data_IF_175137047481
#
_entry.id   IF_175137047481
#
_cell.length_a   1.000
_cell.length_b   1.000
_cell.length_c   1.000
_cell.angle_alpha   90.00
_cell.angle_beta   90.00
_cell.angle_gamma   90.00
#
_symmetry.space_group_name_H-M   'P 1'
#
loop_
_entity.id
_entity.type
_entity.pdbx_description
1 polymer ?
#
# COMPACT_ATOMS: atom_id res chain seq x y z
N UNK A 1 53.69 1.55 100.49
CA UNK A 1 52.52 2.41 100.34
C UNK A 1 51.46 1.02 100.21
N UNK A 2 50.13 1.44 101.02
CA UNK A 2 49.15 0.82 100.98
C UNK A 2 48.25 1.26 99.77
N UNK A 3 47.87 0.05 99.60
CA UNK A 3 45.74 0.20 99.49
C UNK A 3 45.40 -0.91 98.09
N UNK A 4 44.03 -1.88 98.88
CA UNK A 4 42.97 -1.41 98.64
C UNK A 4 42.15 -1.16 97.96
N UNK A 5 41.21 -2.87 97.34
CA UNK A 5 40.09 -3.03 97.27
C UNK A 5 38.73 -2.48 96.54
N UNK A 6 38.12 -2.66 95.48
CA UNK A 6 36.91 -3.32 96.21
C UNK A 6 36.93 -4.83 95.04
N UNK A 7 35.40 -5.53 95.72
CA UNK A 7 34.70 -6.66 94.30
C UNK A 7 33.48 -5.73 94.58
N UNK A 8 33.16 -6.41 92.73
CA UNK A 8 31.80 -5.59 92.95
C UNK A 8 31.39 -7.09 91.75
N UNK A 9 30.33 -7.39 92.38
CA UNK A 9 29.50 -8.83 92.41
C UNK A 9 28.32 -8.45 91.12
N UNK A 10 28.45 -8.72 89.72
CA UNK A 10 27.25 -7.77 89.17
C UNK A 10 26.42 -9.42 88.91
N UNK A 11 25.09 -9.30 89.14
CA UNK A 11 24.05 -10.31 89.33
C UNK A 11 23.06 -9.89 88.37
N UNK A 12 23.19 -10.99 87.17
CA UNK A 12 22.65 -10.24 85.66
C UNK A 12 21.47 -11.68 85.38
N UNK A 13 20.41 -11.03 86.24
CA UNK A 13 19.12 -12.06 85.87
C UNK A 13 18.81 -11.98 84.31
N UNK A 14 18.48 -13.26 83.55
CA UNK A 14 18.00 -13.45 82.13
C UNK A 14 16.73 -13.36 82.31
N UNK A 15 16.18 -12.20 81.63
CA UNK A 15 15.08 -12.11 81.46
C UNK A 15 14.24 -13.15 80.01
N UNK A 16 14.15 -13.73 80.00
CA UNK A 16 13.43 -15.01 78.80
C UNK A 16 12.36 -13.88 78.31
N UNK A 17 12.49 -13.57 77.03
CA UNK A 17 11.57 -13.16 76.27
C UNK A 17 11.10 -14.73 75.35
N UNK A 18 9.73 -14.90 75.35
CA UNK A 18 9.18 -16.26 74.66
C UNK A 18 8.83 -15.29 73.48
N UNK A 19 9.13 -15.87 72.35
CA UNK A 19 8.57 -14.95 70.59
C UNK A 19 7.58 -16.08 70.56
N UNK A 20 6.58 -15.76 71.05
CA UNK A 20 5.77 -16.91 70.09
C UNK A 20 5.51 -16.34 69.10
N UNK A 21 6.49 -17.53 67.50
CA UNK A 21 6.19 -17.31 66.55
C UNK A 21 4.54 -17.73 66.09
N UNK A 22 3.42 -16.90 65.74
CA UNK A 22 2.18 -17.39 64.97
C UNK A 22 2.99 -17.42 63.62
N UNK A 23 3.22 -18.94 63.12
CA UNK A 23 3.31 -19.05 61.74
C UNK A 23 2.18 -19.06 61.00
N UNK A 24 2.17 -18.11 59.89
CA UNK A 24 1.38 -18.24 59.61
C UNK A 24 0.96 -19.60 58.46
N UNK A 25 -0.41 -19.73 57.92
CA UNK A 25 -0.93 -20.89 57.30
C UNK A 25 0.29 -20.73 56.31
N UNK A 26 0.84 -21.31 55.45
CA UNK A 26 1.77 -21.11 54.52
C UNK A 26 1.60 -22.53 52.95
N UNK A 27 1.31 -21.53 52.01
CA UNK A 27 0.77 -22.75 50.57
C UNK A 27 1.63 -22.86 49.86
N UNK A 28 3.04 -23.45 49.65
CA UNK A 28 3.71 -23.43 48.38
C UNK A 28 3.32 -22.61 47.34
N UNK A 29 2.33 -23.64 46.70
CA UNK A 29 1.91 -23.08 45.17
C UNK A 29 1.12 -22.24 45.26
N UNK A 30 0.20 -21.65 46.27
CA UNK A 30 -0.22 -20.24 46.37
C UNK A 30 0.81 -18.82 46.21
N UNK A 31 2.26 -18.98 46.85
CA UNK A 31 3.38 -18.49 46.59
C UNK A 31 3.81 -18.06 45.47
N UNK A 32 3.99 -19.39 44.62
CA UNK A 32 4.70 -19.62 43.59
C UNK A 32 3.91 -18.66 42.55
N UNK A 33 2.04 -19.04 42.41
CA UNK A 33 1.27 -18.06 42.09
C UNK A 33 1.13 -16.66 41.58
N UNK A 34 1.07 -16.15 42.97
CA UNK A 34 1.24 -14.93 43.11
C UNK A 34 2.62 -14.50 42.40
N UNK A 35 3.65 -15.30 42.64
CA UNK A 35 5.10 -14.65 41.80
C UNK A 35 5.10 -14.46 40.50
N UNK A 36 4.75 -15.81 39.74
CA UNK A 36 4.06 -15.57 38.47
C UNK A 36 3.14 -14.75 37.94
N UNK A 37 2.37 -14.60 38.40
CA UNK A 37 1.44 -13.43 38.27
C UNK A 37 2.30 -11.93 38.86
N UNK A 38 3.06 -11.59 39.23
CA UNK A 38 3.62 -10.48 39.61
C UNK A 38 4.67 -10.48 38.28
N UNK A 39 5.15 -11.49 37.67
CA UNK A 39 6.27 -11.22 36.87
C UNK A 39 5.83 -11.29 35.48
N UNK A 40 4.57 -11.60 35.51
CA UNK A 40 3.64 -11.68 34.17
C UNK A 40 3.38 -10.19 34.17
N UNK A 41 2.81 -9.19 35.58
CA UNK A 41 2.59 -7.66 35.40
C UNK A 41 4.06 -6.69 35.04
N UNK A 42 5.08 -7.39 35.19
CA UNK A 42 6.24 -6.93 35.00
C UNK A 42 6.53 -6.59 33.82
N UNK A 43 5.78 -7.85 32.35
CA UNK A 43 6.39 -7.80 31.35
C UNK A 43 5.03 -6.42 30.71
N UNK A 44 5.46 -5.68 30.23
CA UNK A 44 4.34 -4.56 29.24
C UNK A 44 3.65 -5.41 28.03
N UNK A 45 4.18 -5.99 27.80
CA UNK A 45 3.55 -6.98 26.33
C UNK A 45 1.92 -7.63 26.96
N UNK A 46 2.36 -8.56 27.93
CA UNK A 46 1.20 -9.04 28.82
C UNK A 46 0.26 -8.28 29.64
N UNK A 47 1.37 -6.99 30.06
CA UNK A 47 -0.26 -6.10 30.46
C UNK A 47 -1.04 -5.40 29.44
N UNK A 48 -0.71 -5.33 28.25
CA UNK A 48 -1.00 -4.38 26.70
C UNK A 48 -1.68 -5.32 26.38
N UNK A 49 -1.52 -6.58 26.11
CA UNK A 49 -2.13 -7.29 24.61
C UNK A 49 -2.86 -8.66 25.41
N UNK A 50 -2.72 -8.99 27.01
CA UNK A 50 -3.45 -9.86 27.45
C UNK A 50 -4.02 -9.66 28.68
N UNK A 51 -4.51 -8.44 29.14
CA UNK A 51 -4.91 -7.43 30.36
C UNK A 51 -6.31 -8.63 30.33
N UNK A 52 -7.35 -9.17 30.19
CA UNK A 52 -8.55 -9.94 30.77
C UNK A 52 -7.67 -11.68 30.84
N UNK A 53 -7.06 -11.68 29.82
CA UNK A 53 -6.36 -13.40 30.94
C UNK A 53 -5.81 -12.81 32.21
N UNK A 54 -5.25 -11.92 32.54
CA UNK A 54 -4.08 -11.68 33.74
C UNK A 54 -5.51 -11.42 34.69
N UNK A 55 -6.79 -10.66 34.37
CA UNK A 55 -7.89 -10.00 35.11
C UNK A 55 -8.44 -11.74 35.56
N UNK A 56 -7.97 -12.58 35.10
CA UNK A 56 -9.11 -14.22 35.22
C UNK A 56 -7.89 -14.89 36.03
N UNK A 57 -6.62 -14.76 36.13
CA UNK A 57 -5.77 -15.42 36.84
C UNK A 57 -5.49 -14.71 37.88
N UNK A 58 -5.81 -13.12 38.29
CA UNK A 58 -6.35 -12.44 39.78
C UNK A 58 -7.10 -12.62 40.53
N UNK A 59 -8.74 -13.06 39.17
CA UNK A 59 -9.57 -13.89 40.45
C UNK A 59 -9.62 -14.97 40.89
N UNK A 60 -8.63 -15.99 40.31
CA UNK A 60 -8.28 -17.27 40.64
C UNK A 60 -7.43 -16.93 42.35
N UNK A 61 -6.35 -15.71 42.04
CA UNK A 61 -5.70 -15.73 42.93
C UNK A 61 -6.37 -15.56 44.19
N UNK A 62 -7.43 -14.47 44.18
CA UNK A 62 -8.03 -14.05 45.02
C UNK A 62 -9.08 -15.19 45.65
N UNK A 63 -9.56 -15.91 44.88
CA UNK A 63 -10.15 -17.36 45.35
C UNK A 63 -9.49 -18.40 46.26
N UNK A 64 -8.09 -18.40 46.39
CA UNK A 64 -6.77 -18.99 46.79
C UNK A 64 -6.60 -18.52 47.91
N UNK A 65 -6.04 -17.43 48.14
CA UNK A 65 -6.39 -16.77 49.01
C UNK A 65 -7.14 -16.25 50.50
N UNK A 66 -8.81 -16.38 49.68
CA UNK A 66 -9.77 -16.54 50.93
C UNK A 66 -10.20 -18.43 50.85
N UNK A 67 -9.91 -18.91 50.05
CA UNK A 67 -9.68 -20.45 50.88
C UNK A 67 -8.89 -20.71 51.90
N UNK A 68 -7.24 -19.87 51.50
CA UNK A 68 -6.27 -20.26 52.67
C UNK A 68 -6.35 -19.86 53.95
N UNK A 69 -7.14 -18.62 53.70
CA UNK A 69 -7.67 -17.39 55.07
C UNK A 69 -8.68 -18.55 55.85
N UNK A 70 -9.51 -18.97 55.03
CA UNK A 70 -10.92 -19.76 55.60
C UNK A 70 -10.33 -21.23 55.95
N UNK A 71 -8.80 -21.74 56.37
CA UNK A 71 -8.39 -22.81 56.81
C UNK A 71 -9.14 -23.74 55.68
N UNK A 72 -9.05 -24.02 54.30
CA UNK A 72 -9.78 -24.83 53.39
C UNK A 72 -8.76 -25.68 53.43
N UNK A 73 -9.04 -27.36 52.84
CA UNK A 73 -8.35 -27.84 52.39
C UNK A 73 -6.76 -27.75 51.18
N UNK A 74 -5.54 -28.00 51.67
CA UNK A 74 -4.79 -27.71 51.08
C UNK A 74 -5.08 -27.91 49.09
N UNK A 75 -5.57 -28.95 49.07
CA UNK A 75 -6.25 -29.61 47.81
C UNK A 75 -7.21 -28.60 47.25
N UNK A 76 -8.28 -27.73 48.05
CA UNK A 76 -8.69 -26.57 47.41
C UNK A 76 -7.73 -25.19 46.80
N UNK A 77 -6.73 -24.67 47.75
CA UNK A 77 -5.95 -24.06 47.50
C UNK A 77 -5.01 -24.03 46.67
N UNK A 78 -4.35 -25.60 46.23
CA UNK A 78 -3.47 -25.95 45.56
C UNK A 78 -3.88 -25.59 44.01
N UNK A 79 -5.50 -26.13 44.01
CA UNK A 79 -6.15 -26.59 42.77
C UNK A 79 -6.47 -24.70 42.35
N UNK A 80 -6.79 -23.79 42.64
CA UNK A 80 -6.91 -22.61 42.58
C UNK A 80 -6.06 -21.98 42.13
N UNK A 81 -4.74 -22.11 42.44
CA UNK A 81 -3.43 -21.28 42.88
C UNK A 81 -2.95 -22.18 41.41
N UNK A 82 -3.33 -23.39 40.69
CA UNK A 82 -3.02 -23.94 39.68
C UNK A 82 -3.64 -23.45 38.68
N UNK A 83 -4.99 -23.51 38.19
CA UNK A 83 -5.72 -21.99 37.66
C UNK A 83 -5.53 -21.09 37.42
N UNK A 84 -4.85 -20.18 38.29
CA UNK A 84 -4.40 -18.82 38.43
C UNK A 84 -2.86 -18.88 37.68
N UNK A 85 -1.95 -19.45 37.35
CA UNK A 85 -1.09 -20.24 36.96
C UNK A 85 -1.17 -20.75 35.31
N UNK A 86 -2.11 -21.05 35.36
CA UNK A 86 -2.87 -21.54 33.50
C UNK A 86 -2.88 -20.16 33.34
N UNK A 87 -3.95 -19.57 33.73
CA UNK A 87 -3.81 -18.46 33.21
C UNK A 87 -3.06 -17.32 32.92
N UNK A 88 -2.07 -17.41 33.77
CA UNK A 88 -0.71 -16.52 33.48
C UNK A 88 0.15 -17.40 32.49
N UNK A 89 -0.15 -18.40 32.34
CA UNK A 89 0.64 -18.78 30.62
C UNK A 89 -0.37 -18.72 30.04
N UNK A 90 -1.62 -18.85 30.06
CA UNK A 90 -2.78 -18.37 28.81
C UNK A 90 -2.44 -16.99 28.54
N UNK A 91 -2.21 -15.94 28.99
CA UNK A 91 -1.56 -14.76 29.04
C UNK A 91 -0.31 -14.43 28.24
N UNK A 92 0.73 -14.99 28.59
CA UNK A 92 1.49 -14.97 28.21
C UNK A 92 1.58 -15.64 26.53
N UNK A 93 0.95 -16.47 26.61
CA UNK A 93 0.98 -17.17 25.26
C UNK A 93 -0.18 -15.50 24.33
N UNK A 94 -0.69 -15.27 24.33
CA UNK A 94 -1.88 -14.53 23.97
C UNK A 94 -0.78 -13.45 23.63
N UNK A 95 -0.37 -13.15 24.32
CA UNK A 95 0.52 -11.49 24.56
C UNK A 95 1.76 -11.81 23.66
N UNK A 96 2.18 -12.82 23.48
CA UNK A 96 3.08 -13.27 22.33
C UNK A 96 2.02 -13.47 20.94
N UNK A 97 0.86 -14.28 20.94
CA UNK A 97 0.37 -14.13 19.81
C UNK A 97 -0.16 -12.72 18.96
N UNK A 98 -0.56 -12.26 19.91
CA UNK A 98 -1.36 -11.02 19.60
C UNK A 98 -0.09 -10.01 18.80
N UNK A 99 1.10 -9.86 19.84
CA UNK A 99 2.23 -9.27 19.44
C UNK A 99 2.62 -9.54 18.05
N UNK A 100 2.92 -10.87 17.57
CA UNK A 100 3.18 -10.85 15.93
C UNK A 100 2.26 -10.51 15.26
N UNK A 101 0.82 -10.70 15.59
CA UNK A 101 -0.30 -10.61 14.32
C UNK A 101 -0.05 -8.79 14.54
N UNK A 102 0.67 -8.08 15.11
CA UNK A 102 0.78 -6.77 15.50
C UNK A 102 1.64 -6.55 14.27
N UNK A 103 2.85 -7.35 14.26
CA UNK A 103 4.45 -6.84 13.85
C UNK A 103 3.65 -7.49 12.15
N UNK A 104 3.28 -8.55 12.00
CA UNK A 104 2.39 -8.90 10.20
C UNK A 104 1.85 -7.50 10.09
N UNK A 105 0.52 -7.28 10.91
CA UNK A 105 -0.76 -6.06 10.77
C UNK A 105 0.59 -4.99 10.05
N UNK A 106 1.69 -4.40 10.57
CA UNK A 106 2.42 -3.21 10.70
C UNK A 106 3.19 -3.49 9.35
N UNK A 107 3.35 -5.04 8.80
CA UNK A 107 4.59 -5.18 7.92
C UNK A 107 3.04 -5.20 6.39
N UNK A 108 2.38 -5.14 6.73
CA UNK A 108 1.19 -5.24 5.71
C UNK A 108 0.65 -3.79 5.16
N UNK A 109 0.48 -2.76 6.24
CA UNK A 109 0.54 -1.92 5.78
C UNK A 109 1.31 -1.09 5.45
N UNK A 110 2.33 -1.17 6.06
CA UNK A 110 3.63 -0.49 5.42
C UNK A 110 3.80 -1.35 3.90
N UNK A 111 3.81 -2.38 3.34
CA UNK A 111 3.69 -2.53 1.81
C UNK A 111 2.68 -1.95 1.24
N UNK A 112 1.62 -2.30 1.68
CA UNK A 112 0.50 -1.45 1.10
C UNK A 112 0.66 0.22 0.74
N UNK A 113 1.34 0.88 1.37
CA UNK A 113 1.91 2.26 1.17
C UNK A 113 3.02 2.25 0.27
N UNK A 114 4.09 1.41 0.06
CA UNK A 114 4.78 1.31 -0.69
C UNK A 114 4.45 0.79 -2.06
N UNK A 115 3.60 0.33 -2.32
CA UNK A 115 2.67 -0.48 -3.36
C UNK A 115 1.88 0.73 -4.05
N UNK A 116 1.29 1.68 -3.13
CA UNK A 116 0.68 2.31 -3.47
C UNK A 116 1.30 4.13 -3.65
N UNK A 117 2.47 3.87 -3.08
CA UNK A 117 3.31 5.15 -3.79
C UNK A 117 4.07 4.73 -5.14
N UNK A 118 4.05 3.58 -5.20
CA UNK A 118 5.05 3.15 -7.03
C UNK A 118 4.05 3.15 -7.76
N UNK A 119 2.50 2.74 -7.78
CA UNK A 119 1.19 3.04 -8.49
C UNK A 119 0.93 4.79 -8.49
N UNK A 120 1.42 5.72 -7.62
CA UNK A 120 1.26 6.65 -7.74
C UNK A 120 2.12 7.68 -8.34
N UNK A 121 3.45 7.02 -8.46
CA UNK A 121 4.41 6.99 -9.09
C UNK A 121 4.40 7.08 -10.37
N UNK A 122 4.07 5.72 -11.11
CA UNK A 122 3.77 4.88 -12.37
C UNK A 122 2.61 6.44 -13.35
N UNK A 123 1.92 6.59 -12.21
CA UNK A 123 0.44 7.11 -12.81
C UNK A 123 0.69 8.43 -13.52
N UNK A 124 1.74 8.92 -12.61
CA UNK A 124 2.23 10.39 -12.86
C UNK A 124 3.16 10.94 -13.66
N UNK A 125 4.33 9.55 -13.63
CA UNK A 125 5.05 9.39 -15.26
C UNK A 125 3.90 8.90 -16.19
N UNK A 126 3.24 8.21 -16.40
CA UNK A 126 1.79 8.01 -18.06
C UNK A 126 1.51 9.57 -18.20
N UNK A 127 1.00 9.97 -17.20
CA UNK A 127 0.59 11.35 -17.17
C UNK A 127 1.46 12.42 -17.77
N UNK A 128 2.46 12.41 -17.42
CA UNK A 128 3.78 13.79 -17.91
C UNK A 128 3.94 13.38 -19.57
N UNK A 129 4.14 12.09 -19.44
CA UNK A 129 4.56 11.59 -20.86
C UNK A 129 2.75 11.73 -22.03
N UNK A 130 2.20 11.61 -21.73
CA UNK A 130 0.58 12.22 -23.00
C UNK A 130 0.72 13.55 -22.72
N UNK A 131 0.71 14.23 -21.38
CA UNK A 131 1.23 15.78 -21.57
C UNK A 131 2.27 16.39 -23.10
N UNK A 132 3.50 15.62 -22.87
CA UNK A 132 4.79 15.97 -23.51
C UNK A 132 4.36 15.41 -24.94
N UNK A 133 2.94 14.76 -25.18
CA UNK A 133 2.50 14.08 -26.40
C UNK A 133 1.16 15.22 -26.85
N UNK A 134 1.14 15.92 -25.80
CA UNK A 134 -0.24 17.16 -26.00
C UNK A 134 -1.47 16.26 -26.38
N UNK A 135 -1.58 15.10 -25.35
CA UNK A 135 -2.62 14.18 -25.81
C UNK A 135 -3.96 15.29 -25.23
N UNK A 136 -5.32 15.17 -25.87
CA UNK A 136 -6.12 15.92 -25.00
C UNK A 136 -7.03 14.51 -24.40
N UNK A 137 -7.31 14.66 -23.41
CA UNK A 137 -9.19 13.70 -22.98
C UNK A 137 -10.35 14.21 -24.06
N UNK A 138 -10.49 13.23 -24.72
CA UNK A 138 -12.11 13.20 -25.08
C UNK A 138 -12.69 11.91 -24.62
N UNK A 139 -14.09 12.23 -25.25
CA UNK A 139 -15.26 11.29 -25.41
C UNK A 139 -14.28 10.23 -25.93
N UNK A 140 -13.75 9.81 -26.91
CA UNK A 140 -13.31 9.04 -27.96
C UNK A 140 -12.16 8.70 -27.35
N UNK A 141 -11.49 8.89 -25.88
CA UNK A 141 -10.22 8.92 -25.58
C UNK A 141 -9.22 9.63 -25.38
N UNK A 142 -8.09 9.15 -25.63
CA UNK A 142 -6.73 10.66 -25.56
C UNK A 142 -6.21 10.83 -27.09
N UNK A 143 -6.56 11.87 -27.47
CA UNK A 143 -6.60 11.94 -28.61
C UNK A 143 -5.24 13.01 -28.57
N UNK A 144 -4.41 12.71 -29.80
CA UNK A 144 -3.10 13.71 -30.10
C UNK A 144 -2.94 13.93 -31.25
N UNK A 145 -2.94 15.32 -32.13
CA UNK A 145 -3.33 15.72 -33.44
C UNK A 145 -2.12 16.15 -33.49
N UNK A 146 -1.29 15.47 -35.02
CA UNK A 146 -0.67 16.36 -35.60
C UNK A 146 -1.27 16.76 -36.67
N UNK A 147 -0.98 18.13 -37.00
CA UNK A 147 -0.99 19.40 -38.06
C UNK A 147 -0.20 18.42 -39.37
N UNK A 148 -0.97 19.16 -40.46
CA UNK A 148 -0.22 18.90 -41.60
C UNK A 148 1.29 19.40 -41.80
N UNK A 149 1.71 20.80 -41.20
CA UNK A 149 2.69 21.21 -40.87
C UNK A 149 3.82 19.93 -40.32
N UNK A 150 3.56 18.88 -39.81
CA UNK A 150 4.22 17.71 -39.69
C UNK A 150 4.71 16.70 -40.60
N UNK A 151 3.76 17.30 -41.81
CA UNK A 151 4.20 16.15 -43.10
C UNK A 151 4.70 17.21 -44.42
N UNK A 152 5.16 16.76 -44.99
CA UNK A 152 5.63 17.24 -46.23
C UNK A 152 4.27 18.16 -47.43
N UNK A 153 4.53 18.68 -47.49
CA UNK A 153 3.18 19.57 -48.79
C UNK A 153 3.18 18.71 -49.64
N UNK A 154 1.32 18.24 -49.67
CA UNK A 154 0.27 17.32 -50.36
C UNK A 154 1.21 16.16 -50.48
N UNK A 155 2.14 15.71 -49.28
CA UNK A 155 2.61 14.25 -49.49
C UNK A 155 1.68 13.63 -48.12
N UNK A 156 2.44 12.46 -47.93
CA UNK A 156 2.13 11.34 -46.64
C UNK A 156 3.63 11.34 -46.30
N UNK A 157 4.60 11.65 -46.41
CA UNK A 157 5.77 11.89 -45.98
C UNK A 157 5.39 12.71 -44.94
N UNK A 158 6.07 11.87 -43.38
CA UNK A 158 6.45 12.69 -42.18
C UNK A 158 8.04 13.54 -42.42
N UNK A 159 7.96 14.99 -42.12
CA UNK A 159 8.87 15.04 -41.65
C UNK A 159 9.60 15.21 -40.10
N UNK A 160 11.16 15.39 -40.25
CA UNK A 160 11.48 15.15 -38.94
C UNK A 160 11.07 15.45 -38.00
N UNK A 161 9.83 16.21 -37.63
CA UNK A 161 9.34 16.72 -36.25
C UNK A 161 8.46 15.98 -36.36
N UNK A 162 7.47 15.36 -36.90
CA UNK A 162 6.16 14.25 -36.97
C UNK A 162 7.25 13.32 -36.48
N UNK A 163 7.87 12.39 -37.11
CA UNK A 163 9.06 11.14 -36.68
C UNK A 163 9.08 11.49 -35.44
N UNK A 164 9.93 12.59 -34.80
CA UNK A 164 10.03 12.40 -33.53
C UNK A 164 8.68 12.07 -32.59
N UNK A 165 7.69 13.13 -32.78
CA UNK A 165 6.33 12.56 -31.89
C UNK A 165 5.78 11.28 -32.20
N UNK A 166 5.94 10.49 -33.43
CA UNK A 166 5.77 9.14 -33.62
C UNK A 166 6.43 8.36 -32.54
N UNK A 167 8.24 8.51 -32.39
CA UNK A 167 9.04 7.83 -31.78
C UNK A 167 8.49 7.66 -30.25
N UNK A 168 7.98 9.14 -30.08
CA UNK A 168 7.64 9.33 -28.23
C UNK A 168 6.58 8.57 -28.27
N UNK A 169 5.56 8.80 -29.00
CA UNK A 169 4.65 7.58 -29.12
C UNK A 169 4.65 6.31 -29.23
N UNK A 170 5.52 5.62 -29.93
CA UNK A 170 5.92 4.02 -30.04
C UNK A 170 6.35 3.83 -28.83
N UNK A 171 7.61 4.71 -28.15
CA UNK A 171 8.67 4.05 -26.56
C UNK A 171 6.99 4.45 -25.65
N UNK A 172 6.04 5.19 -25.30
CA UNK A 172 4.76 4.99 -25.04
C UNK A 172 4.23 3.91 -24.96
N UNK A 173 4.20 3.65 -26.41
CA UNK A 173 3.35 1.95 -26.40
C UNK A 173 3.75 0.90 -26.08
N UNK A 174 5.22 0.85 -26.26
CA UNK A 174 5.49 -0.25 -25.88
C UNK A 174 5.57 -0.16 -24.10
N UNK A 175 5.73 0.77 -23.41
CA UNK A 175 5.95 0.82 -21.76
C UNK A 175 4.20 0.51 -21.50
N UNK A 176 3.04 0.79 -22.40
CA UNK A 176 2.01 0.30 -21.77
C UNK A 176 1.12 -0.20 -22.90
N UNK A 177 1.86 -1.60 -23.27
CA UNK A 177 1.75 -3.15 -24.00
C UNK A 177 0.22 -3.29 -24.29
N UNK A 178 -0.84 -2.82 -23.59
CA UNK A 178 -2.32 -3.31 -23.17
C UNK A 178 -3.22 -2.11 -24.14
N UNK A 179 -2.76 -0.78 -24.23
CA UNK A 179 -2.94 0.50 -25.16
C UNK A 179 -3.31 -0.15 -26.37
N UNK A 180 -4.05 0.06 -27.32
CA UNK A 180 -4.21 0.13 -29.03
C UNK A 180 -4.44 1.60 -29.04
N UNK A 181 -4.11 1.48 -30.83
CA UNK A 181 -4.47 2.82 -31.38
C UNK A 181 -4.93 3.11 -32.72
N UNK A 182 -5.67 4.17 -32.88
CA UNK A 182 -6.23 4.18 -34.07
C UNK A 182 -6.08 5.88 -34.78
N UNK A 183 -5.77 5.44 -35.67
CA UNK A 183 -5.14 6.81 -36.32
C UNK A 183 -6.15 7.52 -37.57
N UNK A 184 -6.57 8.34 -37.47
CA UNK A 184 -7.97 9.24 -38.53
C UNK A 184 -6.98 10.56 -38.98
N UNK A 185 -6.75 10.19 -40.57
CA UNK A 185 -6.23 11.06 -41.59
C UNK A 185 -7.68 11.73 -41.89
N UNK A 186 -7.40 13.33 -41.85
CA UNK A 186 -8.40 14.01 -42.12
C UNK A 186 -7.94 15.16 -43.20
N UNK A 187 -8.29 15.67 -44.20
CA UNK A 187 -8.00 17.21 -45.28
C UNK A 187 -8.66 17.87 -44.94
N UNK A 188 -8.39 19.02 -45.46
CA UNK A 188 -9.45 20.48 -45.59
C UNK A 188 -10.30 20.34 -46.86
N UNK A 189 -10.70 20.99 -47.74
CA UNK A 189 -12.19 21.15 -48.98
C UNK A 189 -11.69 21.50 -49.98
N UNK A 190 -10.12 21.70 -50.09
CA UNK A 190 -9.83 21.82 -50.93
C UNK A 190 -9.23 20.62 -52.10
N UNK A 191 -9.71 20.64 -53.44
CA UNK A 191 -9.45 19.32 -54.40
C UNK A 191 -10.93 18.47 -54.41
N UNK A 192 -10.91 17.30 -54.78
CA UNK A 192 -12.08 16.34 -55.36
C UNK A 192 -12.66 15.56 -53.74
N UNK A 193 -13.54 15.13 -53.59
CA UNK A 193 -13.69 14.35 -51.93
C UNK A 193 -12.78 13.10 -52.54
N UNK A 194 -12.91 12.45 -53.20
CA UNK A 194 -11.96 11.17 -53.88
C UNK A 194 -10.09 11.69 -53.86
N UNK A 195 -9.82 12.83 -53.88
CA UNK A 195 -8.55 12.76 -54.10
C UNK A 195 -8.30 13.18 -52.60
N UNK A 196 -9.27 13.91 -52.09
CA UNK A 196 -9.04 14.23 -50.64
C UNK A 196 -9.32 13.02 -49.42
N UNK A 197 -10.31 11.91 -49.62
CA UNK A 197 -10.00 10.49 -49.30
C UNK A 197 -8.91 9.76 -49.17
N UNK A 198 -8.27 9.73 -50.66
CA UNK A 198 -6.76 9.13 -51.12
C UNK A 198 -5.68 9.57 -50.34
N UNK A 199 -5.93 10.83 -49.66
CA UNK A 199 -4.76 11.95 -49.55
C UNK A 199 -4.48 11.52 -47.95
N UNK A 200 -6.04 11.52 -47.55
CA UNK A 200 -6.21 11.43 -46.18
C UNK A 200 -5.92 9.98 -45.36
N UNK A 201 -5.66 8.67 -45.90
CA UNK A 201 -5.85 7.37 -45.85
C UNK A 201 -4.38 7.37 -46.07
N UNK A 202 -3.66 7.85 -47.10
CA UNK A 202 -2.31 7.66 -47.01
C UNK A 202 -1.41 8.33 -45.99
N UNK A 203 -1.63 9.67 -45.48
CA UNK A 203 -1.09 10.35 -43.90
C UNK A 203 -1.57 9.07 -43.31
N UNK A 204 -2.94 8.76 -42.76
CA UNK A 204 -3.07 7.80 -41.84
C UNK A 204 -2.21 6.45 -41.52
N UNK A 205 -1.48 5.80 -43.27
CA UNK A 205 -0.97 4.87 -43.26
C UNK A 205 0.31 4.82 -43.14
N UNK A 206 0.91 6.28 -43.52
CA UNK A 206 2.33 6.78 -43.11
C UNK A 206 2.68 6.53 -41.19
N UNK A 207 2.08 7.27 -40.62
CA UNK A 207 1.90 7.11 -39.39
C UNK A 207 1.92 6.00 -38.59
N UNK A 208 0.59 4.79 -38.98
CA UNK A 208 1.19 3.39 -39.37
C UNK A 208 2.08 2.81 -39.11
N UNK A 209 2.72 3.02 -40.82
CA UNK A 209 4.28 2.04 -40.70
C UNK A 209 5.24 2.69 -39.95
N UNK A 210 4.97 4.58 -40.24
CA UNK A 210 6.46 4.68 -38.52
C UNK A 210 6.29 4.09 -37.40
N UNK A 211 4.83 3.53 -36.57
CA UNK A 211 4.99 2.85 -35.79
C UNK A 211 5.44 1.48 -35.60
N UNK A 212 4.99 0.84 -37.02
CA UNK A 212 5.57 -0.48 -37.14
C UNK A 212 7.13 -0.61 -37.19
N UNK A 213 7.38 0.11 -38.05
CA UNK A 213 9.15 0.51 -37.76
C UNK A 213 9.99 0.57 -36.72
N UNK A 214 8.94 0.98 -35.25
CA UNK A 214 9.65 1.54 -34.31
C UNK A 214 9.10 0.48 -33.72
N UNK A 215 8.42 -0.95 -34.27
CA UNK A 215 8.26 -1.93 -33.24
C UNK A 215 7.44 -2.27 -32.53
N UNK A 216 5.88 -1.17 -33.22
CA UNK A 216 4.56 -1.90 -32.68
C UNK A 216 4.12 -2.81 -33.57
N UNK A 217 3.28 -3.62 -32.84
CA UNK A 217 2.62 -4.63 -33.61
C UNK A 217 1.39 -4.21 -33.94
N UNK A 218 1.18 -4.41 -35.29
CA UNK A 218 0.15 -4.39 -36.36
C UNK A 218 -1.07 -4.42 -35.95
N UNK A 219 -1.57 -5.44 -35.13
CA UNK A 219 -2.30 -5.63 -34.47
C UNK A 219 -3.35 -4.77 -33.13
N UNK A 220 -2.44 -3.98 -32.52
CA UNK A 220 -2.44 -2.50 -31.51
C UNK A 220 -2.81 -1.38 -32.35
N UNK A 221 -2.40 -0.97 -34.18
CA UNK A 221 -2.92 -0.18 -34.93
C UNK A 221 -4.04 -0.32 -35.74
N UNK A 222 -4.58 0.47 -35.79
CA UNK A 222 -5.56 0.58 -36.70
C UNK A 222 -5.50 1.74 -37.86
N UNK A 223 -6.13 2.15 -38.60
CA UNK A 223 -5.58 3.32 -39.85
C UNK A 223 -6.95 3.81 -40.63
N UNK A 224 -7.32 5.15 -40.55
CA UNK A 224 -8.47 5.43 -41.31
C UNK A 224 -8.31 6.62 -42.10
N UNK A 225 -8.85 6.87 -43.36
CA UNK A 225 -8.78 8.22 -43.96
C UNK A 225 -10.09 8.38 -43.66
N UNK A 226 -10.58 10.17 -43.77
CA UNK A 226 -11.99 10.31 -43.51
C UNK A 226 -12.09 11.81 -44.61
N UNK A 227 -10.81 11.79 -45.58
CA UNK A 227 -11.07 13.11 -46.47
C UNK A 227 -11.40 14.45 -46.12
N UNK A 228 -12.12 14.72 -46.23
CA UNK A 228 -12.63 16.33 -45.63
C UNK A 228 -13.63 16.11 -44.60
N UNK A 229 -14.18 15.03 -44.60
CA UNK A 229 -15.56 14.64 -43.63
C UNK A 229 -14.79 14.94 -42.20
N UNK A 230 -15.96 15.38 -41.06
CA UNK A 230 -15.23 16.13 -39.78
C UNK A 230 -14.76 16.89 -39.45
N UNK A 231 -15.02 18.61 -40.42
CA UNK A 231 -14.21 19.42 -40.04
C UNK A 231 -14.52 19.59 -38.55
N UNK A 232 -13.04 20.28 -38.47
CA UNK A 232 -13.12 21.07 -36.72
C UNK A 232 -13.08 22.50 -36.81
N UNK A 233 -12.78 23.05 -38.24
CA UNK A 233 -13.01 24.65 -38.12
C UNK A 233 -13.49 24.78 -39.47
N UNK A 234 -14.19 25.85 -39.90
CA UNK A 234 -14.84 26.47 -41.13
C UNK A 234 -13.55 25.81 -42.22
N UNK A 235 -14.18 25.72 -43.53
CA UNK A 235 -13.04 25.58 -44.27
C UNK A 235 -13.18 27.35 -45.09
N UNK A 236 -12.87 28.39 -44.74
CA UNK A 236 -13.35 29.66 -45.17
C UNK A 236 -12.09 30.16 -45.66
N UNK A 237 -11.12 30.19 -44.25
CA UNK A 237 -9.60 30.79 -44.23
C UNK A 237 -8.88 29.73 -44.38
N UNK A 238 -7.59 30.45 -45.06
CA UNK A 238 -6.44 29.86 -45.09
C UNK A 238 -6.00 29.04 -43.67
N UNK A 239 -6.52 29.60 -42.50
CA UNK A 239 -5.69 29.32 -41.15
C UNK A 239 -6.85 28.24 -40.35
N UNK A 240 -7.85 28.25 -40.82
CA UNK A 240 -9.12 26.87 -40.32
C UNK A 240 -8.85 25.70 -41.08
N UNK A 241 -8.45 25.75 -42.65
CA UNK A 241 -8.06 24.88 -43.57
C UNK A 241 -7.04 23.94 -42.99
N UNK A 242 -6.04 24.96 -42.28
CA UNK A 242 -4.68 24.25 -41.96
C UNK A 242 -5.16 23.83 -40.50
N UNK A 243 -6.06 23.87 -39.67
CA UNK A 243 -6.88 22.84 -38.58
C UNK A 243 -7.46 21.52 -39.23
N UNK A 244 -8.16 21.81 -40.31
CA UNK A 244 -8.89 20.64 -40.84
C UNK A 244 -7.68 19.64 -41.28
N UNK A 245 -6.78 19.84 -41.69
CA UNK A 245 -5.43 18.90 -42.21
C UNK A 245 -4.75 18.69 -40.99
N UNK A 246 -5.16 17.86 -40.86
CA UNK A 246 -4.65 16.75 -39.19
C UNK A 246 -4.45 15.49 -39.71
N UNK A 247 -3.91 14.93 -38.59
CA UNK A 247 -3.98 13.75 -38.35
C UNK A 247 -4.11 13.44 -36.46
N UNK A 248 -5.26 13.14 -36.52
CA UNK A 248 -5.62 12.29 -34.88
C UNK A 248 -5.65 10.97 -34.59
N UNK A 249 -4.62 11.12 -33.11
CA UNK A 249 -4.26 9.60 -33.14
C UNK A 249 -4.77 9.25 -31.80
N UNK A 250 -5.88 8.39 -31.81
CA UNK A 250 -6.68 7.83 -30.88
C UNK A 250 -6.46 6.84 -29.92
N UNK A 251 -6.24 6.56 -28.67
CA UNK A 251 -5.38 6.19 -27.67
C UNK A 251 -6.45 5.45 -26.80
N UNK A 252 -7.00 4.33 -27.10
CA UNK A 252 -8.07 3.18 -26.33
C UNK A 252 -7.43 3.46 -24.72
N UNK A 253 -8.61 3.99 -23.88
CA UNK A 253 -9.33 3.75 -22.64
C UNK A 253 -8.55 2.84 -21.85
N UNK A 254 -8.60 3.13 -20.56
CA UNK A 254 -8.16 2.03 -19.76
C UNK A 254 -8.69 0.12 -20.09
N UNK A 255 -9.72 0.50 -20.75
CA UNK A 255 -10.40 -0.79 -21.15
C UNK A 255 -10.02 -1.56 -22.92
N UNK A 256 -9.59 -0.77 -22.96
CA UNK A 256 -8.99 -1.05 -24.69
C UNK A 256 -9.92 -0.43 -25.60
N UNK A 257 -10.87 0.55 -25.34
CA UNK A 257 -11.85 0.56 -26.33
C UNK A 257 -11.42 1.97 -27.11
N UNK A 258 -11.27 1.89 -28.24
CA UNK A 258 -11.35 2.88 -29.87
C UNK A 258 -12.54 2.75 -30.07
N UNK A 259 -13.05 4.36 -30.41
CA UNK A 259 -14.11 4.68 -30.77
C UNK A 259 -13.90 5.58 -31.82
N UNK A 260 -13.91 5.24 -33.31
CA UNK A 260 -13.60 5.55 -34.55
C UNK A 260 -14.87 7.34 -34.43
N UNK A 261 -14.76 7.82 -35.63
CA UNK A 261 -15.94 9.12 -35.78
C UNK A 261 -17.02 8.50 -37.06
#
# INVERSE_FOLDING_TARGET
>A
MQNNWYFSMILVVPAIIFSGCSSMPQNPSLIEAHSNYNNALTNPQVTDMAALELKEASKFLDKADNALNKRESDATVNHLAYMANQQVAIAQETAKAKAAEAVVANANTARDRVLLEARTAEAEEAKRQLEELKAKKTDRGLVITLQDVLFRTNMAQLEVNGLRTVHKLADFLKQYPERTVLIEGHTDSTGSDSYNQGLSERRAHAVRMALLDSGISSNRIAAKGYGESFPVASNDTAENRQLNRRVEIILSNENGVVSPR
#
